data_IF_493940202055
#
_entry.id   IF_493940202055
#
_cell.length_a   1.000
_cell.length_b   1.000
_cell.length_c   1.000
_cell.angle_alpha   90.00
_cell.angle_beta   90.00
_cell.angle_gamma   90.00
#
_symmetry.space_group_name_H-M   'P 1'
#
loop_
_entity.id
_entity.type
_entity.pdbx_description
1 polymer ?
2 non-polymer ?
3 non-polymer ?
4 non-polymer ?
5 non-polymer ?
6 water ?
#
# COMPACT_ATOMS: atom_id res chain seq x y z
N UNK A 19 0.23 13.57 0.30
CA UNK A 19 0.15 12.31 -0.47
C UNK A 19 1.02 12.38 -1.75
N UNK A 20 1.67 11.27 -2.10
CA UNK A 20 2.52 11.20 -3.28
C UNK A 20 2.08 9.99 -4.07
N UNK A 21 1.38 10.24 -5.18
CA UNK A 21 0.84 9.16 -6.01
C UNK A 21 0.88 9.59 -7.45
N UNK A 22 1.44 8.76 -8.33
CA UNK A 22 1.54 9.08 -9.77
C UNK A 22 0.97 7.92 -10.56
N UNK A 23 0.42 8.22 -11.74
CA UNK A 23 -0.31 7.31 -12.61
C UNK A 23 0.29 7.16 -14.01
N UNK A 24 0.15 5.97 -14.59
CA UNK A 24 0.61 5.71 -15.95
C UNK A 24 0.90 4.24 -16.21
N UNK A 25 1.23 3.87 -17.46
CA UNK A 25 1.62 2.47 -17.72
C UNK A 25 2.85 2.12 -16.87
N UNK A 26 2.80 0.95 -16.23
CA UNK A 26 3.84 0.46 -15.33
C UNK A 26 4.43 -0.88 -15.82
N UNK A 27 5.77 -1.00 -15.77
CA UNK A 27 6.50 -2.21 -16.11
C UNK A 27 7.49 -2.44 -14.97
N UNK A 28 7.57 -3.68 -14.46
CA UNK A 28 8.47 -3.99 -13.36
C UNK A 28 9.34 -5.22 -13.70
N UNK A 29 10.58 -5.22 -13.24
CA UNK A 29 11.51 -6.33 -13.36
C UNK A 29 11.97 -6.60 -11.91
N UNK A 30 11.48 -7.70 -11.31
CA UNK A 30 11.82 -8.07 -9.94
C UNK A 30 11.62 -9.55 -9.71
N UNK A 31 12.23 -10.06 -8.64
CA UNK A 31 12.10 -11.44 -8.22
C UNK A 31 10.62 -11.75 -7.87
N UNK A 32 9.92 -10.79 -7.17
CA UNK A 32 8.52 -11.03 -6.76
C UNK A 32 7.52 -10.88 -7.92
N UNK A 33 7.88 -10.14 -8.99
CA UNK A 33 6.93 -10.01 -10.11
C UNK A 33 7.35 -10.74 -11.43
N UNK A 34 8.62 -11.09 -11.56
CA UNK A 34 9.15 -11.55 -12.85
C UNK A 34 9.27 -10.29 -13.71
N UNK A 35 9.28 -10.43 -15.04
CA UNK A 35 9.31 -9.25 -15.91
C UNK A 35 7.90 -9.05 -16.43
N UNK A 36 7.22 -8.00 -15.97
CA UNK A 36 5.82 -7.76 -16.35
C UNK A 36 5.70 -7.06 -17.69
N UNK A 37 4.49 -7.02 -18.26
CA UNK A 37 4.22 -6.24 -19.47
C UNK A 37 3.79 -4.85 -18.97
N UNK A 38 3.68 -3.85 -19.86
CA UNK A 38 3.22 -2.53 -19.47
C UNK A 38 1.75 -2.61 -19.03
N UNK A 39 1.45 -2.16 -17.80
CA UNK A 39 0.10 -2.22 -17.27
C UNK A 39 -0.24 -0.90 -16.60
N UNK A 40 -1.40 -0.32 -16.95
CA UNK A 40 -1.87 0.93 -16.39
C UNK A 40 -2.05 0.81 -14.87
N UNK A 41 -1.55 1.80 -14.13
CA UNK A 41 -1.70 1.78 -12.68
C UNK A 41 -1.11 2.99 -11.99
N UNK A 42 -0.72 2.83 -10.72
CA UNK A 42 -0.14 3.93 -9.98
C UNK A 42 0.95 3.46 -9.01
N UNK A 43 1.87 4.38 -8.68
CA UNK A 43 2.89 4.28 -7.64
C UNK A 43 2.39 5.19 -6.52
N UNK A 44 2.30 4.68 -5.29
CA UNK A 44 1.83 5.49 -4.16
C UNK A 44 2.83 5.34 -3.03
N UNK A 45 3.17 6.44 -2.35
CA UNK A 45 4.07 6.34 -1.22
C UNK A 45 3.25 5.98 0.04
N UNK A 46 3.75 5.02 0.84
CA UNK A 46 3.15 4.69 2.14
C UNK A 46 4.26 4.69 3.21
N UNK A 47 3.91 4.65 4.50
CA UNK A 47 4.93 4.64 5.55
C UNK A 47 4.45 4.07 6.86
N UNK A 48 5.43 3.74 7.72
CA UNK A 48 5.23 3.32 9.11
C UNK A 48 6.54 3.57 9.86
N UNK A 49 6.46 4.27 10.99
CA UNK A 49 7.58 4.62 11.89
C UNK A 49 8.89 4.89 11.11
N UNK A 50 8.87 5.93 10.27
CA UNK A 50 9.97 6.44 9.44
C UNK A 50 10.37 5.54 8.24
N UNK A 51 9.93 4.27 8.17
CA UNK A 51 10.24 3.41 7.02
C UNK A 51 9.26 3.72 5.86
N UNK A 52 9.81 4.11 4.70
CA UNK A 52 9.02 4.49 3.53
C UNK A 52 8.97 3.35 2.51
N UNK A 53 7.78 3.06 1.98
CA UNK A 53 7.65 2.04 0.95
C UNK A 53 6.82 2.57 -0.21
N UNK A 54 6.78 1.80 -1.31
CA UNK A 54 6.04 2.16 -2.51
C UNK A 54 5.05 1.03 -2.87
N UNK A 55 3.77 1.40 -3.05
CA UNK A 55 2.73 0.45 -3.42
C UNK A 55 2.44 0.61 -4.90
N UNK A 56 2.40 -0.53 -5.61
CA UNK A 56 2.04 -0.59 -7.02
C UNK A 56 0.61 -1.11 -7.12
N UNK A 57 -0.31 -0.27 -7.55
CA UNK A 57 -1.72 -0.67 -7.75
C UNK A 57 -1.95 -0.71 -9.26
N UNK A 58 -2.66 -1.72 -9.72
CA UNK A 58 -3.02 -1.81 -11.13
C UNK A 58 -4.49 -1.55 -11.29
N UNK A 59 -4.88 -0.90 -12.40
CA UNK A 59 -6.27 -0.62 -12.73
C UNK A 59 -7.09 -1.92 -12.80
N UNK A 60 -6.51 -3.02 -13.35
CA UNK A 60 -7.19 -4.32 -13.50
C UNK A 60 -7.49 -4.99 -12.15
N UNK A 61 -6.84 -4.54 -11.07
CA UNK A 61 -7.08 -5.10 -9.75
C UNK A 61 -5.97 -6.00 -9.24
N UNK A 62 -6.36 -6.98 -8.42
CA UNK A 62 -5.41 -7.89 -7.77
C UNK A 62 -4.86 -7.29 -6.49
N UNK A 63 -4.09 -8.07 -5.71
CA UNK A 63 -3.48 -7.58 -4.47
C UNK A 63 -2.26 -6.70 -4.82
N UNK A 64 -2.23 -5.41 -4.40
CA UNK A 64 -1.05 -4.58 -4.70
C UNK A 64 0.22 -5.11 -4.08
N UNK A 65 1.34 -4.92 -4.76
CA UNK A 65 2.66 -5.33 -4.27
C UNK A 65 3.36 -4.12 -3.71
N UNK A 66 4.19 -4.35 -2.69
CA UNK A 66 4.91 -3.28 -2.03
C UNK A 66 6.43 -3.49 -2.10
N UNK A 67 7.17 -2.38 -2.30
CA UNK A 67 8.62 -2.36 -2.45
C UNK A 67 9.11 -1.37 -1.43
N UNK A 68 10.02 -1.81 -0.57
CA UNK A 68 10.67 -0.93 0.42
C UNK A 68 11.54 0.11 -0.29
N UNK A 69 11.52 1.36 0.21
CA UNK A 69 12.32 2.46 -0.32
C UNK A 69 13.42 2.88 0.65
N UNK A 70 13.10 2.99 1.96
CA UNK A 70 14.09 3.39 2.99
C UNK A 70 15.25 2.41 2.99
N UNK A 71 16.49 2.95 2.85
CA UNK A 71 17.76 2.21 2.76
C UNK A 71 17.69 1.15 1.64
N UNK A 72 16.92 1.42 0.55
CA UNK A 72 16.74 0.44 -0.53
C UNK A 72 16.71 1.07 -1.93
N UNK A 73 16.99 2.36 -2.06
CA UNK A 73 17.02 3.03 -3.36
C UNK A 73 18.46 3.04 -3.88
N UNK A 74 18.63 2.58 -5.13
CA UNK A 74 19.93 2.56 -5.80
C UNK A 74 20.02 3.80 -6.67
N UNK A 75 19.05 3.99 -7.60
CA UNK A 75 19.04 5.17 -8.47
C UNK A 75 17.64 5.49 -9.00
N UNK A 76 17.45 6.75 -9.39
CA UNK A 76 16.22 7.28 -9.95
C UNK A 76 16.56 8.11 -11.18
N UNK A 77 15.98 7.74 -12.32
CA UNK A 77 16.22 8.42 -13.59
C UNK A 77 14.88 8.85 -14.16
N UNK A 78 14.82 10.07 -14.73
CA UNK A 78 13.67 10.59 -15.48
C UNK A 78 14.12 10.75 -16.92
N UNK A 79 13.25 10.36 -17.84
CA UNK A 79 13.50 10.49 -19.28
C UNK A 79 12.27 11.10 -19.96
N UNK A 80 12.42 12.00 -20.97
CA UNK A 80 11.22 12.57 -21.62
C UNK A 80 10.37 11.49 -22.28
N UNK A 81 9.03 11.60 -22.17
CA UNK A 81 8.10 10.63 -22.72
C UNK A 81 7.01 11.31 -23.54
N UNK A 82 7.44 12.18 -24.43
CA UNK A 82 6.58 12.99 -25.29
C UNK A 82 6.37 14.36 -24.67
N UNK A 83 5.43 15.14 -25.25
CA UNK A 83 5.11 16.49 -24.79
C UNK A 83 4.48 16.51 -23.39
N UNK A 84 5.14 17.25 -22.47
CA UNK A 84 4.77 17.52 -21.07
C UNK A 84 4.70 16.27 -20.19
N UNK A 85 5.36 15.18 -20.61
CA UNK A 85 5.34 13.91 -19.88
C UNK A 85 6.74 13.33 -19.69
N UNK A 86 6.88 12.47 -18.68
CA UNK A 86 8.16 11.84 -18.37
C UNK A 86 8.00 10.38 -17.97
N UNK A 87 9.10 9.64 -18.10
CA UNK A 87 9.19 8.25 -17.68
C UNK A 87 10.09 8.26 -16.48
N UNK A 88 9.64 7.66 -15.40
CA UNK A 88 10.40 7.59 -14.16
C UNK A 88 10.89 6.17 -13.99
N UNK A 89 12.19 6.00 -13.78
CA UNK A 89 12.80 4.68 -13.61
C UNK A 89 13.52 4.61 -12.29
N UNK A 90 13.01 3.75 -11.44
CA UNK A 90 13.50 3.52 -10.09
C UNK A 90 14.19 2.17 -9.99
N UNK A 91 15.49 2.16 -9.65
CA UNK A 91 16.23 0.95 -9.39
C UNK A 91 16.42 0.85 -7.89
N UNK A 92 16.13 -0.32 -7.32
CA UNK A 92 16.31 -0.59 -5.90
C UNK A 92 17.64 -1.30 -5.66
N UNK A 93 18.12 -1.36 -4.39
CA UNK A 93 19.40 -1.97 -4.02
C UNK A 93 19.40 -3.50 -4.23
N UNK A 94 18.20 -4.11 -4.27
CA UNK A 94 18.08 -5.54 -4.53
C UNK A 94 17.96 -5.81 -6.06
N UNK A 95 18.14 -4.74 -6.88
CA UNK A 95 18.14 -4.75 -8.34
C UNK A 95 16.76 -4.76 -8.98
N UNK A 96 15.68 -4.64 -8.16
CA UNK A 96 14.33 -4.48 -8.70
C UNK A 96 14.32 -3.18 -9.53
N UNK A 97 13.69 -3.23 -10.69
CA UNK A 97 13.59 -2.09 -11.60
C UNK A 97 12.13 -1.81 -11.84
N UNK A 98 11.68 -0.61 -11.46
CA UNK A 98 10.29 -0.17 -11.60
C UNK A 98 10.22 1.00 -12.53
N UNK A 99 9.38 0.87 -13.56
CA UNK A 99 9.18 1.95 -14.53
C UNK A 99 7.73 2.38 -14.60
N UNK A 100 7.54 3.69 -14.77
CA UNK A 100 6.20 4.29 -14.90
C UNK A 100 6.32 5.33 -16.01
N UNK A 101 5.46 5.20 -17.01
CA UNK A 101 5.54 6.02 -18.21
C UNK A 101 4.39 7.03 -18.32
N UNK A 102 4.54 8.02 -19.22
CA UNK A 102 3.54 9.05 -19.53
C UNK A 102 3.02 9.80 -18.29
N UNK A 103 3.92 10.09 -17.33
CA UNK A 103 3.58 10.83 -16.11
C UNK A 103 3.66 12.32 -16.41
N UNK A 104 2.66 13.16 -16.04
CA UNK A 104 2.82 14.62 -16.24
C UNK A 104 4.16 15.01 -15.59
N UNK A 105 5.01 15.72 -16.36
CA UNK A 105 6.39 16.06 -15.98
C UNK A 105 6.57 16.67 -14.58
N UNK A 106 5.65 17.55 -14.14
CA UNK A 106 5.72 18.18 -12.80
C UNK A 106 5.55 17.13 -11.70
N UNK A 107 4.62 16.18 -11.91
CA UNK A 107 4.35 15.09 -10.97
C UNK A 107 5.55 14.14 -10.88
N UNK A 108 6.15 13.78 -12.03
CA UNK A 108 7.31 12.90 -12.10
C UNK A 108 8.53 13.53 -11.38
N UNK A 109 8.73 14.86 -11.54
CA UNK A 109 9.83 15.58 -10.91
C UNK A 109 9.66 15.66 -9.39
N UNK A 110 8.42 15.84 -8.92
CA UNK A 110 8.11 15.87 -7.50
C UNK A 110 8.41 14.50 -6.86
N UNK A 111 8.00 13.40 -7.54
CA UNK A 111 8.28 12.03 -7.09
C UNK A 111 9.78 11.78 -7.05
N UNK A 112 10.52 12.17 -8.10
CA UNK A 112 11.99 12.02 -8.15
C UNK A 112 12.66 12.76 -6.99
N UNK A 113 12.24 14.01 -6.71
CA UNK A 113 12.76 14.82 -5.61
C UNK A 113 12.53 14.08 -4.27
N UNK A 114 11.32 13.53 -4.08
CA UNK A 114 11.01 12.78 -2.87
C UNK A 114 11.87 11.52 -2.78
N UNK A 115 12.03 10.80 -3.90
CA UNK A 115 12.80 9.56 -3.91
C UNK A 115 14.28 9.83 -3.65
N UNK A 116 14.79 10.97 -4.17
CA UNK A 116 16.17 11.40 -3.93
C UNK A 116 16.37 11.69 -2.42
N UNK A 117 15.42 12.43 -1.79
CA UNK A 117 15.48 12.74 -0.35
C UNK A 117 15.45 11.43 0.51
N UNK A 118 14.65 10.41 0.14
CA UNK A 118 14.60 9.11 0.84
C UNK A 118 15.97 8.42 0.71
N UNK A 119 16.50 8.40 -0.53
CA UNK A 119 17.79 7.79 -0.86
C UNK A 119 18.92 8.39 0.00
N UNK A 120 18.81 9.71 0.30
CA UNK A 120 19.75 10.46 1.13
C UNK A 120 19.40 10.41 2.64
N UNK A 121 18.45 9.53 3.05
CA UNK A 121 18.03 9.30 4.44
C UNK A 121 17.48 10.59 5.11
N UNK A 122 16.46 11.21 4.46
CA UNK A 122 15.80 12.44 4.91
C UNK A 122 14.29 12.20 5.01
N UNK B 18 -8.30 -10.40 -7.06
CA UNK B 18 -8.33 -10.92 -5.70
C UNK B 18 -8.08 -9.86 -4.65
N UNK B 19 -8.32 -8.58 -4.99
CA UNK B 19 -8.11 -7.45 -4.07
C UNK B 19 -9.04 -7.53 -2.86
N UNK B 20 -8.55 -7.08 -1.70
CA UNK B 20 -9.31 -7.09 -0.43
C UNK B 20 -9.26 -5.69 0.14
N UNK B 21 -10.30 -4.91 -0.18
CA UNK B 21 -10.39 -3.53 0.22
C UNK B 21 -11.79 -3.28 0.70
N UNK B 22 -11.87 -2.59 1.84
CA UNK B 22 -13.15 -2.26 2.49
C UNK B 22 -13.14 -0.80 2.92
N UNK B 23 -14.27 -0.08 2.71
CA UNK B 23 -14.44 1.34 3.03
C UNK B 23 -15.37 1.54 4.24
N UNK B 24 -15.08 2.54 5.07
CA UNK B 24 -15.92 2.87 6.23
C UNK B 24 -15.26 3.76 7.27
N UNK B 25 -16.00 4.15 8.34
CA UNK B 25 -15.36 4.92 9.41
C UNK B 25 -14.27 4.08 10.07
N UNK B 26 -13.08 4.65 10.26
CA UNK B 26 -11.94 3.98 10.86
C UNK B 26 -11.50 4.67 12.15
N UNK B 27 -11.15 3.86 13.17
CA UNK B 27 -10.63 4.31 14.48
C UNK B 27 -9.37 3.45 14.77
N UNK B 28 -8.20 4.09 14.96
CA UNK B 28 -6.93 3.41 15.23
C UNK B 28 -6.30 3.91 16.54
N UNK B 29 -5.88 2.96 17.40
CA UNK B 29 -5.22 3.22 18.69
C UNK B 29 -3.78 2.64 18.58
N UNK B 30 -2.80 3.51 18.23
CA UNK B 30 -1.38 3.11 18.08
C UNK B 30 -0.44 4.31 18.29
N UNK B 34 -1.59 7.75 19.60
CA UNK B 34 -2.68 7.39 20.49
C UNK B 34 -3.98 7.08 19.79
N UNK B 35 -5.07 6.90 20.58
CA UNK B 35 -6.42 6.58 20.11
C UNK B 35 -7.02 7.75 19.29
N UNK B 36 -7.37 7.48 18.02
CA UNK B 36 -7.95 8.50 17.13
C UNK B 36 -9.48 8.54 17.24
N UNK B 37 -10.10 9.52 16.55
CA UNK B 37 -11.55 9.64 16.41
C UNK B 37 -11.93 8.88 15.13
N UNK B 38 -13.22 8.58 14.90
CA UNK B 38 -13.67 7.89 13.68
C UNK B 38 -13.42 8.79 12.48
N UNK B 39 -12.76 8.26 11.46
CA UNK B 39 -12.45 8.97 10.22
C UNK B 39 -12.78 8.08 9.04
N UNK B 40 -13.47 8.63 8.01
CA UNK B 40 -13.78 7.85 6.82
C UNK B 40 -12.48 7.47 6.13
N UNK B 41 -12.42 6.23 5.66
CA UNK B 41 -11.24 5.77 4.92
C UNK B 41 -11.41 4.36 4.43
N UNK B 42 -10.30 3.65 4.23
CA UNK B 42 -10.35 2.28 3.77
C UNK B 42 -9.21 1.43 4.32
N UNK B 43 -9.45 0.13 4.40
CA UNK B 43 -8.46 -0.87 4.75
C UNK B 43 -8.17 -1.60 3.45
N UNK B 44 -6.88 -1.82 3.13
CA UNK B 44 -6.55 -2.56 1.92
C UNK B 44 -5.42 -3.54 2.20
N UNK B 45 -5.54 -4.79 1.72
CA UNK B 45 -4.48 -5.77 1.85
C UNK B 45 -3.46 -5.53 0.75
N UNK B 46 -2.16 -5.59 1.10
CA UNK B 46 -1.05 -5.49 0.14
C UNK B 46 -0.04 -6.57 0.55
N UNK B 47 0.91 -6.89 -0.33
CA UNK B 47 1.89 -7.90 0.04
C UNK B 47 3.27 -7.62 -0.55
N UNK B 48 4.32 -8.11 0.15
CA UNK B 48 5.74 -8.00 -0.22
C UNK B 48 6.26 -9.43 -0.13
N UNK B 49 6.63 -10.05 -1.26
CA UNK B 49 7.04 -11.45 -1.34
C UNK B 49 5.94 -12.28 -0.67
N UNK B 50 6.21 -12.95 0.48
CA UNK B 50 5.19 -13.70 1.21
C UNK B 50 4.56 -12.89 2.38
N UNK B 51 5.13 -11.72 2.73
CA UNK B 51 4.67 -10.87 3.83
C UNK B 51 3.42 -10.08 3.45
N UNK B 52 2.41 -10.20 4.29
CA UNK B 52 1.11 -9.56 4.10
C UNK B 52 1.04 -8.34 5.02
N UNK B 53 0.57 -7.22 4.48
CA UNK B 53 0.39 -5.99 5.25
C UNK B 53 -0.98 -5.38 4.97
N UNK B 54 -1.36 -4.37 5.76
CA UNK B 54 -2.64 -3.69 5.61
C UNK B 54 -2.33 -2.21 5.51
N UNK B 55 -2.83 -1.56 4.47
CA UNK B 55 -2.63 -0.11 4.25
C UNK B 55 -3.92 0.61 4.66
N UNK B 56 -3.79 1.66 5.47
CA UNK B 56 -4.94 2.45 5.90
C UNK B 56 -4.95 3.78 5.12
N UNK B 57 -5.98 4.01 4.29
CA UNK B 57 -6.11 5.29 3.55
C UNK B 57 -7.19 6.09 4.25
N UNK B 58 -6.96 7.38 4.50
CA UNK B 58 -8.01 8.23 5.09
C UNK B 58 -8.54 9.17 4.04
N UNK B 59 -9.77 9.66 4.22
CA UNK B 59 -10.38 10.64 3.32
C UNK B 59 -9.70 12.00 3.41
N UNK B 60 -9.08 12.34 4.57
CA UNK B 60 -8.38 13.60 4.81
C UNK B 60 -7.02 13.68 4.08
N UNK B 61 -6.69 12.65 3.30
CA UNK B 61 -5.44 12.57 2.55
C UNK B 61 -4.26 12.16 3.40
N UNK B 62 -3.10 12.72 3.09
CA UNK B 62 -1.86 12.40 3.79
C UNK B 62 -1.22 11.11 3.31
N UNK B 63 -0.04 10.75 3.84
CA UNK B 63 0.65 9.52 3.47
C UNK B 63 -0.04 8.37 4.16
N UNK B 64 -0.58 7.37 3.40
CA UNK B 64 -1.21 6.21 4.05
C UNK B 64 -0.22 5.44 4.91
N UNK B 65 -0.70 4.90 6.04
CA UNK B 65 0.12 4.09 6.94
C UNK B 65 -0.02 2.62 6.63
N UNK B 66 1.06 1.89 6.75
CA UNK B 66 1.08 0.46 6.47
C UNK B 66 1.37 -0.32 7.79
N UNK B 67 0.59 -1.39 8.04
CA UNK B 67 0.69 -2.23 9.24
C UNK B 67 1.01 -3.64 8.80
N UNK B 68 2.02 -4.22 9.40
CA UNK B 68 2.39 -5.58 9.07
C UNK B 68 1.36 -6.53 9.69
N UNK B 69 0.93 -7.54 8.91
CA UNK B 69 -0.02 -8.57 9.37
C UNK B 69 0.66 -9.91 9.61
N UNK B 70 1.54 -10.34 8.69
CA UNK B 70 2.27 -11.60 8.81
C UNK B 70 3.08 -11.63 10.12
N UNK B 71 2.84 -12.67 10.96
CA UNK B 71 3.45 -12.89 12.29
C UNK B 71 3.25 -11.67 13.24
N UNK B 72 2.16 -10.93 13.05
CA UNK B 72 1.89 -9.72 13.83
C UNK B 72 0.42 -9.58 14.22
N UNK B 73 -0.43 -10.59 13.98
CA UNK B 73 -1.83 -10.52 14.41
C UNK B 73 -1.97 -11.15 15.80
N UNK B 74 -2.76 -10.51 16.68
CA UNK B 74 -3.02 -11.02 18.02
C UNK B 74 -4.47 -11.47 18.10
N UNK B 75 -5.40 -10.66 17.57
CA UNK B 75 -6.84 -10.92 17.65
C UNK B 75 -7.57 -10.36 16.44
N UNK B 76 -8.61 -11.08 15.97
CA UNK B 76 -9.49 -10.67 14.87
C UNK B 76 -10.91 -10.82 15.39
N UNK B 77 -11.62 -9.71 15.59
CA UNK B 77 -12.98 -9.74 16.13
C UNK B 77 -13.93 -9.13 15.09
N UNK B 78 -15.07 -9.77 14.87
CA UNK B 78 -16.11 -9.32 13.96
C UNK B 78 -17.43 -9.23 14.72
N UNK B 79 -18.04 -8.04 14.76
CA UNK B 79 -19.29 -7.84 15.48
C UNK B 79 -20.37 -7.17 14.64
N UNK B 80 -21.67 -7.54 14.81
CA UNK B 80 -22.74 -6.85 14.05
C UNK B 80 -22.78 -5.36 14.35
N UNK B 81 -23.07 -4.54 13.32
CA UNK B 81 -23.10 -3.08 13.44
C UNK B 81 -24.24 -2.50 12.61
N UNK B 82 -25.45 -2.93 12.94
CA UNK B 82 -26.67 -2.57 12.23
C UNK B 82 -27.06 -3.70 11.29
N UNK B 83 -28.20 -3.55 10.60
CA UNK B 83 -28.67 -4.58 9.65
C UNK B 83 -27.71 -4.70 8.45
N UNK B 84 -27.30 -5.95 8.11
CA UNK B 84 -26.40 -6.33 7.00
C UNK B 84 -25.00 -5.68 7.08
N UNK B 85 -24.63 -5.12 8.24
CA UNK B 85 -23.35 -4.47 8.42
C UNK B 85 -22.57 -5.03 9.58
N UNK B 86 -21.24 -4.85 9.55
CA UNK B 86 -20.39 -5.37 10.63
C UNK B 86 -19.30 -4.39 11.00
N UNK B 87 -18.71 -4.62 12.19
CA UNK B 87 -17.56 -3.87 12.65
C UNK B 87 -16.43 -4.88 12.79
N UNK B 88 -15.29 -4.58 12.15
CA UNK B 88 -14.13 -5.43 12.20
C UNK B 88 -13.11 -4.80 13.16
N UNK B 89 -12.59 -5.59 14.10
CA UNK B 89 -11.61 -5.12 15.05
C UNK B 89 -10.39 -6.03 15.00
N UNK B 90 -9.24 -5.44 14.72
CA UNK B 90 -7.98 -6.14 14.54
C UNK B 90 -6.97 -5.65 15.56
N UNK B 91 -6.50 -6.56 16.41
CA UNK B 91 -5.44 -6.24 17.38
C UNK B 91 -4.15 -6.89 16.88
N UNK B 92 -3.08 -6.10 16.86
CA UNK B 92 -1.76 -6.56 16.43
C UNK B 92 -0.89 -6.91 17.64
N UNK B 93 0.20 -7.67 17.41
CA UNK B 93 1.09 -8.13 18.49
C UNK B 93 1.83 -7.00 19.23
N UNK B 94 1.93 -5.79 18.62
CA UNK B 94 2.53 -4.62 19.27
C UNK B 94 1.46 -3.81 20.05
N UNK B 95 0.24 -4.40 20.19
CA UNK B 95 -0.95 -3.85 20.88
C UNK B 95 -1.68 -2.77 20.05
N UNK B 96 -1.28 -2.55 18.77
CA UNK B 96 -1.99 -1.64 17.86
C UNK B 96 -3.41 -2.20 17.66
N UNK B 97 -4.42 -1.31 17.74
CA UNK B 97 -5.82 -1.67 17.60
C UNK B 97 -6.41 -0.89 16.42
N UNK B 98 -6.96 -1.63 15.43
CA UNK B 98 -7.53 -1.07 14.19
C UNK B 98 -8.98 -1.49 14.08
N UNK B 99 -9.88 -0.54 13.88
CA UNK B 99 -11.32 -0.82 13.76
C UNK B 99 -11.93 -0.14 12.54
N UNK B 100 -12.82 -0.83 11.85
CA UNK B 100 -13.52 -0.26 10.69
C UNK B 100 -14.99 -0.62 10.86
N UNK B 101 -15.88 0.37 10.73
CA UNK B 101 -17.29 0.16 11.00
C UNK B 101 -18.13 0.23 9.73
N UNK B 102 -19.39 -0.26 9.81
CA UNK B 102 -20.43 -0.17 8.77
C UNK B 102 -20.07 -0.92 7.48
N UNK B 103 -19.19 -1.92 7.59
CA UNK B 103 -18.73 -2.74 6.46
C UNK B 103 -19.84 -3.70 6.05
N UNK B 104 -20.16 -3.88 4.73
CA UNK B 104 -21.19 -4.90 4.36
C UNK B 104 -20.80 -6.25 4.98
N UNK B 105 -21.75 -6.92 5.61
CA UNK B 105 -21.52 -8.18 6.35
C UNK B 105 -20.75 -9.25 5.57
N UNK B 106 -21.09 -9.48 4.28
CA UNK B 106 -20.40 -10.46 3.42
C UNK B 106 -18.92 -10.08 3.25
N UNK B 107 -18.64 -8.79 2.96
CA UNK B 107 -17.29 -8.29 2.76
C UNK B 107 -16.45 -8.44 4.03
N UNK B 108 -17.03 -8.12 5.19
CA UNK B 108 -16.37 -8.21 6.50
C UNK B 108 -16.01 -9.67 6.83
N UNK B 109 -16.89 -10.63 6.47
CA UNK B 109 -16.66 -12.06 6.72
C UNK B 109 -15.52 -12.55 5.85
N UNK B 110 -15.48 -12.08 4.59
CA UNK B 110 -14.38 -12.42 3.68
C UNK B 110 -13.07 -11.88 4.22
N UNK B 111 -13.07 -10.62 4.69
CA UNK B 111 -11.86 -10.02 5.28
C UNK B 111 -11.45 -10.79 6.53
N UNK B 112 -12.41 -11.15 7.42
CA UNK B 112 -12.08 -11.94 8.62
C UNK B 112 -11.48 -13.31 8.24
N UNK B 113 -12.04 -14.01 7.22
CA UNK B 113 -11.50 -15.31 6.77
C UNK B 113 -10.04 -15.16 6.39
N UNK B 114 -9.73 -14.12 5.59
CA UNK B 114 -8.35 -13.84 5.15
C UNK B 114 -7.45 -13.50 6.34
N UNK B 115 -7.91 -12.61 7.24
CA UNK B 115 -7.12 -12.21 8.41
C UNK B 115 -6.84 -13.38 9.33
N UNK B 116 -7.83 -14.30 9.50
CA UNK B 116 -7.67 -15.50 10.29
C UNK B 116 -6.63 -16.43 9.66
N UNK B 117 -6.65 -16.53 8.31
CA UNK B 117 -5.69 -17.35 7.57
C UNK B 117 -4.27 -16.83 7.79
N UNK B 118 -4.06 -15.50 7.73
CA UNK B 118 -2.74 -14.87 7.97
C UNK B 118 -2.29 -15.15 9.43
N UNK B 119 -3.18 -14.89 10.40
CA UNK B 119 -2.99 -15.09 11.84
C UNK B 119 -2.55 -16.52 12.20
N UNK B 120 -3.23 -17.53 11.66
CA UNK B 120 -2.93 -18.92 11.98
C UNK B 120 -1.91 -19.54 11.01
N UNK B 121 -1.36 -18.74 10.06
CA UNK B 121 -0.39 -19.14 9.03
C UNK B 121 -0.94 -20.32 8.21
N UNK B 122 -2.24 -20.26 7.85
CA UNK B 122 -2.95 -21.32 7.14
C UNK B 122 -3.72 -20.78 5.93
N UNK B 123 -3.03 -20.00 5.07
CA UNK B 123 -3.58 -19.43 3.84
C UNK B 123 -3.78 -20.51 2.79
X LIG C 1 21.74 3.25 2.74
X LIG C 1 23.14 3.68 2.92
X LIG C 1 21.54 1.93 3.35
X LIG C 1 20.84 4.24 3.37
X LIG C 1 21.44 3.17 1.29
X LIG D 1 15.67 -1.75 7.03
X LIG D 1 16.95 -1.69 7.76
X LIG D 1 14.77 -2.73 7.67
X LIG D 1 15.04 -0.42 7.06
X LIG D 1 15.94 -2.15 5.64
X LIG E 1 2.48 -9.86 -16.36
X LIG E 1 3.24 -10.79 -17.22
X LIG E 1 3.06 -9.86 -15.01
X LIG E 1 2.53 -8.50 -16.94
X LIG E 1 1.08 -10.27 -16.28
X LIG F 1 4.38 2.19 -23.05
X LIG F 1 5.53 1.92 -23.35
X LIG F 1 4.14 2.87 -22.06
X LIG F 1 3.26 1.69 -23.93
X LIG G 1 11.23 -4.76 -1.05
X LIG H 1 7.11 11.67 4.09
X LIG I 1 10.53 -0.92 -22.59
X LIG J 1 11.16 21.20 -13.69
X LIG K 1 -4.85 10.73 -7.69
X LIG L 1 -2.48 15.25 0.46
X LIG M 1 -9.75 -7.69 -8.06
X LIG N 1 -5.19 -1.77 -17.95
X LIG O 1 -5.70 -0.90 -7.22
X LIG P 1 16.25 -8.61 -10.61
X LIG Q 1 3.76 13.57 -7.02
X LIG R 1 13.90 -8.25 -7.15
X LIG S 1 16.17 -8.95 -6.25
X LIG T 1 0.32 11.16 -12.45
X LIG U 1 -4.75 3.66 -8.48
X LIG V 1 3.50 6.37 11.81
X LIG W 1 14.32 -4.30 -19.67
X LIG X 1 0.91 17.64 -18.29
X LIG Y 1 11.96 16.52 -24.38
X LIG Z 1 20.67 9.41 -11.47
X LIG AA 1 20.35 10.85 8.48
X LIG BA 1 6.02 -3.15 12.55
X LIG BA 1 5.75 -4.43 13.12
X LIG BA 1 5.11 -2.87 11.35
X LIG BA 1 3.73 -2.77 11.72
X LIG CA 1 -8.10 -16.06 18.02
X LIG CA 1 -6.89 -16.78 18.29
X LIG CA 1 -7.82 -14.57 17.82
X LIG CA 1 -8.31 -14.10 16.55
X LIG DA 1 3.61 -15.95 14.82
X LIG DA 1 3.86 -17.24 15.50
X LIG DA 1 2.57 -15.22 15.54
X LIG DA 1 4.86 -15.17 14.83
X LIG DA 1 3.19 -16.22 13.44
X LIG EA 1 -13.68 -8.01 0.74
X LIG EA 1 -13.58 -9.10 0.19
X LIG EA 1 -13.30 -7.87 1.89
X LIG EA 1 -14.26 -6.82 -0.02
X LIG FA 1 -14.27 11.47 8.19
X LIG GA 1 -15.37 9.98 16.90
X LIG HA 1 -23.91 5.48 13.42
X LIG IA 1 -27.53 1.37 11.29
X LIG JA 1 -18.27 3.76 19.20
X LIG KA 1 -9.40 4.84 -0.38
X LIG LA 1 -16.91 -1.45 2.01
X LIG MA 1 4.65 14.73 3.26
#
# INVERSE_FOLDING_TARGET
XGSSHHHHHHSSGLVPRGSLKIHGPIRIRSMQTGITKWKEGSFEIVEKENKVSLVVHYNTGGIPRIFQLSHNIKNVVLRPSGAKQSRLMLTLQDNSFLSIDKVPSKDAEEMRLFLDAVHQNRLPAAXKPSQGSGSFGAILG
XGSSHHHHHHSSGLVPRGSLKIHGPIRIRSXQTGITKWKEGSFEIVEKENKVSLVVHYNTGGIPRIFQLSHNIKNVVLRPSGAKQSRLMLTLQDNSFLSIDKVPSKDAEEMRLFLDAVHQNRLPAAXKPSQGSGSFGAILG
SO4 S O1 O2 O3 O4
SO4 S O1 O2 O3 O4
SO4 S O1 O2 O3 O4
ACT C O OXT CH3
UNX UNK
UNX UNK
UNX UNK
UNX UNK
UNX UNK
UNX UNK
UNX UNK
UNX UNK
UNX UNK
UNX UNK
UNX UNK
UNX UNK
UNX UNK
UNX UNK
UNX UNK
UNX UNK
UNX UNK
UNX UNK
UNX UNK
UNX UNK
UNX UNK
EDO C1 O1 C2 O2
EDO C1 O1 C2 O2
SO4 S O1 O2 O3 O4
ACT C O OXT CH3
UNX UNK
UNX UNK
UNX UNK
UNX UNK
UNX UNK
UNX UNK
UNX UNK
UNX UNK
#
